data_IF_785120316315
#
_entry.id   IF_785120316315
#
_cell.length_a   1.000
_cell.length_b   1.000
_cell.length_c   1.000
_cell.angle_alpha   90.00
_cell.angle_beta   90.00
_cell.angle_gamma   90.00
#
_symmetry.space_group_name_H-M   'P 1'
#
loop_
_entity.id
_entity.type
_entity.pdbx_description
1 polymer ?
#
# COMPACT_ATOMS: atom_id res chain seq x y z
N UNK A 1 7.31 0.45 11.08
CA UNK A 1 7.27 1.36 10.32
C UNK A 1 8.35 0.48 8.87
N UNK A 2 7.34 0.58 7.41
CA UNK A 2 8.08 0.01 6.22
C UNK A 2 7.65 1.51 5.32
N UNK A 3 8.80 1.66 4.81
CA UNK A 3 8.91 2.45 3.31
C UNK A 3 8.54 1.12 1.99
N UNK A 4 8.14 1.81 1.38
CA UNK A 4 8.05 1.37 -0.24
C UNK A 4 8.46 1.94 -1.18
N UNK A 5 9.38 2.44 -1.67
CA UNK A 5 9.44 2.71 -2.81
C UNK A 5 9.49 1.82 -4.25
N UNK A 6 8.93 2.63 -5.04
CA UNK A 6 8.59 2.51 -6.47
C UNK A 6 8.10 3.35 -7.79
N UNK A 7 8.34 2.79 -8.75
CA UNK A 7 7.94 3.49 -10.41
C UNK A 7 6.48 2.78 -10.42
N UNK A 8 5.71 3.75 -11.19
CA UNK A 8 4.59 3.73 -12.22
C UNK A 8 5.37 4.04 -13.23
N UNK A 9 5.28 3.68 -14.66
CA UNK A 9 5.71 3.93 -16.11
C UNK A 9 3.85 3.52 -16.91
N UNK A 10 3.31 4.50 -17.05
CA UNK A 10 1.86 3.60 -17.62
C UNK A 10 2.35 3.49 -19.08
N UNK A 11 3.20 3.69 -19.67
CA UNK A 11 3.29 3.46 -21.26
C UNK A 11 4.02 1.60 -21.26
N UNK A 12 4.27 1.15 -19.88
CA UNK A 12 4.39 -0.27 -19.40
C UNK A 12 3.79 -1.50 -18.99
N UNK A 13 3.91 -0.45 -17.43
CA UNK A 13 3.02 -1.17 -16.25
C UNK A 13 2.88 -0.10 -15.33
N UNK A 14 1.70 -0.33 -14.73
CA UNK A 14 0.91 0.15 -13.62
C UNK A 14 0.24 1.39 -13.94
N UNK A 15 -0.52 1.66 -13.16
CA UNK A 15 -1.87 2.90 -13.16
C UNK A 15 -1.56 3.83 -12.75
N UNK A 16 -1.50 5.37 -12.77
CA UNK A 16 -1.50 6.51 -11.84
C UNK A 16 -2.50 6.35 -10.89
N UNK A 17 -3.78 6.03 -11.12
CA UNK A 17 -5.02 5.56 -10.34
C UNK A 17 -4.73 4.32 -9.13
N UNK A 18 -3.88 3.72 -9.52
CA UNK A 18 -3.53 3.11 -8.20
C UNK A 18 -2.96 3.12 -6.92
N UNK A 19 -2.31 4.62 -7.09
CA UNK A 19 -1.73 5.69 -5.69
C UNK A 19 -3.13 6.30 -5.46
N UNK A 20 -3.83 6.60 -6.15
CA UNK A 20 -5.62 7.69 -5.67
C UNK A 20 -6.05 6.62 -4.72
N UNK A 21 -6.16 5.08 -5.19
CA UNK A 21 -6.87 4.10 -4.61
C UNK A 21 -6.36 3.88 -3.37
N UNK A 22 -5.26 3.45 -3.29
CA UNK A 22 -3.90 3.63 -1.80
C UNK A 22 -4.26 4.96 -1.20
N UNK A 23 -4.38 6.05 -1.45
CA UNK A 23 -4.98 6.77 -0.81
C UNK A 23 -6.43 6.86 -0.26
N UNK A 24 -7.04 6.67 -0.91
CA UNK A 24 -8.38 6.69 -0.64
C UNK A 24 -8.69 5.46 1.01
N UNK A 25 -8.06 4.25 0.58
CA UNK A 25 -7.83 3.08 1.58
C UNK A 25 -7.41 3.97 2.87
N UNK A 26 -6.01 4.83 2.78
CA UNK A 26 -5.48 5.09 3.74
C UNK A 26 -6.42 6.85 4.76
N UNK A 27 -7.56 6.95 3.68
CA UNK A 27 -8.62 8.23 4.34
C UNK A 27 -9.56 7.14 4.78
N UNK A 28 -9.73 6.19 5.06
CA UNK A 28 -10.87 5.54 5.72
C UNK A 28 -10.47 4.95 7.16
N UNK A 29 -9.20 5.41 7.22
CA UNK A 29 -8.24 5.37 8.75
C UNK A 29 -8.46 3.79 9.51
N UNK A 30 -8.72 2.92 8.78
CA UNK A 30 -8.37 1.55 8.58
C UNK A 30 -6.89 0.63 8.62
N UNK A 31 -6.68 -0.19 8.86
CA UNK A 31 -5.47 -1.30 8.27
C UNK A 31 -5.56 -2.72 7.54
N UNK A 32 -5.07 -2.92 6.65
CA UNK A 32 -5.51 -3.47 5.67
C UNK A 32 -4.12 -5.01 5.98
N UNK A 33 -4.44 -5.97 5.47
CA UNK A 33 -3.81 -7.36 4.99
C UNK A 33 -2.41 -6.43 4.25
N UNK A 34 -1.34 -6.67 4.74
CA UNK A 34 -0.03 -6.68 3.82
C UNK A 34 0.41 -7.81 3.52
N UNK A 35 0.52 -8.32 2.44
CA UNK A 35 0.87 -9.62 1.78
C UNK A 35 2.06 -9.77 0.62
N UNK A 36 3.29 -10.72 0.94
CA UNK A 36 3.77 -10.80 -0.38
C UNK A 36 3.55 -11.54 -1.74
N UNK A 37 3.73 -11.45 -2.92
CA UNK A 37 3.53 -12.48 -4.08
C UNK A 37 3.73 -13.77 -3.75
N UNK A 38 4.27 -13.98 -2.70
CA UNK A 38 4.22 -15.16 -2.12
C UNK A 38 3.31 -15.47 -1.19
N UNK A 39 3.01 -15.44 -0.77
CA UNK A 39 1.52 -15.28 0.39
C UNK A 39 1.96 -15.13 1.66
N UNK A 40 2.99 -14.75 2.13
CA UNK A 40 3.53 -14.36 2.85
C UNK A 40 2.72 -13.11 3.83
N UNK A 41 2.19 -13.45 5.08
CA UNK A 41 1.09 -12.14 5.66
C UNK A 41 2.13 -11.19 6.55
N UNK A 42 2.10 -9.99 6.55
CA UNK A 42 2.87 -9.42 7.11
C UNK A 42 2.58 -8.27 8.41
N UNK A 43 0.66 -8.58 8.78
CA UNK A 43 0.27 -8.06 9.12
C UNK A 43 -0.91 -7.19 9.03
N UNK A 44 -1.36 -6.40 9.55
CA UNK A 44 -2.15 -5.11 9.22
C UNK A 44 -1.25 -4.30 9.31
N UNK A 45 -1.61 -3.18 8.30
CA UNK A 45 -0.86 -1.66 8.21
C UNK A 45 -1.94 -1.13 7.91
N UNK A 46 -1.71 0.21 8.25
CA UNK A 46 -2.13 1.17 7.66
C UNK A 46 -1.43 2.03 6.91
N UNK A 47 -1.52 2.72 6.31
CA UNK A 47 -1.09 3.77 5.16
C UNK A 47 -1.19 5.17 5.79
N UNK A 48 0.44 5.34 5.95
CA UNK A 48 0.52 6.85 6.24
C UNK A 48 0.87 8.01 5.93
N UNK A 49 1.58 7.67 4.41
CA UNK A 49 1.59 8.93 3.70
C UNK A 49 2.16 8.05 2.43
N UNK A 50 2.12 8.72 1.28
CA UNK A 50 2.06 8.63 -0.18
C UNK A 50 2.69 10.06 -0.78
N UNK A 51 4.19 9.83 -1.14
CA UNK A 51 4.65 11.06 -1.64
C UNK A 51 4.82 10.69 -3.21
N UNK A 52 4.41 11.15 -4.39
CA UNK A 52 5.19 11.13 -5.57
C UNK A 52 5.39 12.61 -6.17
N UNK A 53 6.40 12.05 -7.22
CA UNK A 53 7.34 12.81 -8.07
C UNK A 53 7.03 12.26 -9.64
N UNK A 54 6.08 13.43 -10.09
CA UNK A 54 6.06 12.66 -11.52
C UNK A 54 7.09 13.69 -12.52
N UNK A 55 7.21 12.96 -13.59
CA UNK A 55 7.68 12.95 -14.20
C UNK A 55 7.78 12.89 -15.85
N UNK A 56 8.27 13.30 -17.12
CA UNK A 56 8.20 13.39 -18.53
C UNK A 56 6.64 12.96 -18.48
N UNK A 57 5.95 14.29 -19.37
CA UNK A 57 4.56 14.67 -19.97
C UNK A 57 4.43 14.25 -21.04
N UNK A 58 2.84 14.08 -21.05
CA UNK A 58 1.99 13.95 -22.41
C UNK A 58 1.83 15.33 -22.94
N UNK A 59 1.72 15.83 -23.91
CA UNK A 59 1.28 17.00 -24.38
C UNK A 59 -0.36 17.33 -23.65
N UNK A 60 -0.85 16.19 -23.01
CA UNK A 60 -2.05 16.60 -21.96
C UNK A 60 -2.16 16.51 -20.73
N UNK A 61 -0.39 16.83 -20.21
CA UNK A 61 0.03 16.72 -19.13
C UNK A 61 -0.51 15.46 -18.03
N UNK A 62 -0.92 14.07 -18.66
CA UNK A 62 -0.24 13.04 -18.15
C UNK A 62 1.39 12.65 -17.84
N UNK A 63 1.29 12.01 -16.72
CA UNK A 63 3.02 11.50 -16.52
C UNK A 63 3.22 10.66 -17.05
N UNK A 64 4.13 9.91 -17.74
CA UNK A 64 5.01 8.59 -18.14
C UNK A 64 5.92 8.41 -17.00
N UNK A 65 6.37 8.74 -16.41
CA UNK A 65 6.61 8.14 -14.88
C UNK A 65 6.24 8.64 -13.99
N UNK A 66 6.28 7.83 -12.95
CA UNK A 66 5.93 8.17 -11.56
C UNK A 66 6.42 7.71 -10.50
N UNK A 67 7.65 8.13 -9.60
CA UNK A 67 7.95 7.92 -8.66
C UNK A 67 7.48 8.21 -7.58
N UNK A 68 7.29 7.00 -6.59
CA UNK A 68 6.73 7.13 -5.14
C UNK A 68 7.22 6.21 -4.11
N UNK A 69 6.85 6.86 -3.19
CA UNK A 69 7.46 6.73 -1.58
C UNK A 69 6.11 6.61 -0.75
N UNK A 70 6.18 5.36 -0.55
CA UNK A 70 5.03 5.17 0.12
C UNK A 70 5.40 4.30 2.29
N UNK A 71 5.03 5.18 2.77
CA UNK A 71 5.31 4.65 4.34
C UNK A 71 3.80 4.24 5.32
N UNK A 72 4.00 2.89 5.29
CA UNK A 72 2.97 2.22 5.82
C UNK A 72 3.48 1.76 7.93
N UNK A 73 2.73 1.97 8.93
CA UNK A 73 2.72 1.70 9.70
C UNK A 73 1.73 0.18 10.54
N UNK A 74 2.60 -0.49 11.27
CA UNK A 74 2.02 -1.32 11.54
C UNK A 74 1.55 -2.04 12.69
N UNK A 75 -0.24 -1.75 12.27
CA UNK A 75 -1.44 -2.02 13.63
C UNK A 75 -1.14 -3.15 14.35
N UNK A 76 -1.37 -4.81 13.50
CA UNK A 76 -0.95 -5.26 14.00
C UNK A 76 -0.29 -6.64 13.38
N UNK A 77 0.32 -7.20 14.42
CA UNK A 77 1.45 -8.08 13.58
C UNK A 77 1.08 -9.61 13.84
N UNK A 78 1.52 -10.26 12.57
CA UNK A 78 1.22 -11.88 12.07
C UNK A 78 0.50 -12.54 13.51
N UNK A 79 1.38 -12.42 14.58
CA UNK A 79 0.98 -14.10 15.65
C UNK A 79 -0.15 -13.45 16.43
N UNK A 80 -0.74 -11.81 16.32
CA UNK A 80 -1.92 -11.69 17.06
C UNK A 80 -3.06 -11.67 16.41
N UNK A 81 -2.87 -11.60 15.16
CA UNK A 81 -3.98 -12.26 13.82
C UNK A 81 -3.92 -13.88 14.65
N UNK A 82 -3.37 -14.85 14.92
CA UNK A 82 -4.04 -15.97 14.82
C UNK A 82 -4.43 -15.92 16.04
N UNK A 83 -3.80 -15.35 17.38
CA UNK A 83 -4.68 -15.74 18.68
C UNK A 83 -5.88 -15.47 18.50
N UNK A 84 -5.97 -14.08 18.11
CA UNK A 84 -7.62 -12.99 18.15
C UNK A 84 -8.81 -14.45 17.33
N UNK A 85 -7.96 -14.92 16.49
CA UNK A 85 -9.44 -16.34 16.01
C UNK A 85 -9.45 -17.64 16.83
N UNK A 86 -8.33 -17.84 17.25
CA UNK A 86 -8.10 -19.13 18.96
C UNK A 86 -9.34 -18.59 19.49
N UNK A 87 -9.00 -17.79 19.73
CA UNK A 87 -10.20 -16.94 20.79
C UNK A 87 -11.53 -16.77 20.77
N UNK A 88 -11.71 -16.23 19.38
CA UNK A 88 -12.98 -16.29 19.45
C UNK A 88 -13.83 -17.68 18.50
N UNK A 89 -13.34 -18.46 19.20
CA UNK A 89 -13.76 -19.58 18.07
C UNK A 89 -13.85 -20.79 19.71
N UNK A 90 -12.78 -20.11 20.61
CA UNK A 90 -12.52 -21.35 22.08
C UNK A 90 -13.59 -20.64 22.81
N UNK A 91 -14.09 -19.27 22.98
CA UNK A 91 -14.88 -18.62 23.63
C UNK A 91 -16.69 -18.81 23.42
#
# INVERSE_FOLDING_TARGET
MITLDGSIMPEFMGTPLSLTALRVMGDTGKSFPLISGTGKIFGLYFLEDVDETQTFFFPNGAARKIEFKMTLKQKTKPGTLANNIISSVLG
#
